data_IF_953998201041
#
_entry.id   IF_953998201041
#
_cell.length_a   1.000
_cell.length_b   1.000
_cell.length_c   1.000
_cell.angle_alpha   90.00
_cell.angle_beta   90.00
_cell.angle_gamma   90.00
#
_symmetry.space_group_name_H-M   'P 1'
#
loop_
_entity.id
_entity.type
_entity.pdbx_description
1 polymer ?
#
# COMPACT_ATOMS: atom_id res chain seq x y z
N UNK A 1 25.13 -9.44 11.72
CA UNK A 1 24.58 -8.42 10.68
C UNK A 1 23.18 -9.31 10.08
N UNK A 2 23.46 -10.14 9.29
CA UNK A 2 22.51 -11.16 8.50
C UNK A 2 21.09 -11.50 9.40
N UNK A 3 21.51 -12.07 10.65
CA UNK A 3 20.40 -12.51 11.72
C UNK A 3 19.47 -11.12 12.13
N UNK A 4 20.08 -10.19 12.48
CA UNK A 4 18.90 -9.25 12.04
C UNK A 4 18.18 -8.45 11.30
N UNK A 5 18.89 -8.81 9.55
CA UNK A 5 17.66 -8.47 8.56
C UNK A 5 16.69 -9.20 8.46
N UNK A 6 16.81 -10.81 8.77
CA UNK A 6 15.87 -11.70 8.93
C UNK A 6 14.99 -11.73 10.17
N UNK A 7 15.07 -10.79 11.15
CA UNK A 7 14.42 -10.77 12.05
C UNK A 7 13.49 -9.20 11.53
N UNK A 8 14.39 -8.32 11.31
CA UNK A 8 13.72 -7.19 10.69
C UNK A 8 12.34 -7.70 9.51
N UNK A 9 13.09 -8.15 8.43
CA UNK A 9 11.85 -8.72 7.28
C UNK A 9 10.73 -9.77 7.98
N UNK A 10 10.95 -11.03 9.38
CA UNK A 10 9.81 -11.87 9.63
C UNK A 10 8.76 -10.40 10.32
N UNK A 11 9.76 -9.30 10.89
CA UNK A 11 9.11 -8.31 11.37
C UNK A 11 7.80 -7.42 10.85
N UNK A 12 8.34 -7.31 9.50
CA UNK A 12 7.15 -6.73 9.18
C UNK A 12 6.36 -7.72 8.35
N UNK A 13 7.13 -8.83 7.92
CA UNK A 13 5.84 -10.36 7.43
C UNK A 13 4.69 -10.27 8.09
N UNK A 14 5.33 -10.14 9.58
CA UNK A 14 4.15 -10.23 10.77
C UNK A 14 3.17 -9.01 10.98
N UNK A 15 3.74 -7.87 11.05
CA UNK A 15 3.05 -6.68 10.72
C UNK A 15 1.82 -6.45 9.72
N UNK A 16 2.69 -6.32 8.32
CA UNK A 16 1.80 -6.38 7.14
C UNK A 16 0.78 -7.37 6.60
N UNK A 17 1.01 -8.81 7.59
CA UNK A 17 0.05 -10.07 7.00
C UNK A 17 -0.21 -10.41 7.96
N UNK A 18 -0.44 -11.24 7.76
CA UNK A 18 -1.61 -12.66 8.55
C UNK A 18 -0.64 -13.77 8.52
N UNK A 19 0.40 -14.06 7.59
CA UNK A 19 1.64 -15.13 7.30
C UNK A 19 2.05 -15.25 9.16
N UNK A 20 1.91 -16.51 9.47
CA UNK A 20 2.45 -16.96 10.52
C UNK A 20 4.03 -16.99 10.68
N UNK A 21 4.38 -16.05 11.55
CA UNK A 21 5.96 -15.76 11.81
C UNK A 21 6.77 -16.56 13.06
N UNK A 22 7.83 -16.94 13.13
CA UNK A 22 8.50 -17.51 13.87
C UNK A 22 8.32 -16.88 15.70
N UNK A 23 7.97 -17.70 16.54
CA UNK A 23 8.17 -17.24 17.88
C UNK A 23 9.43 -16.39 18.49
N UNK A 24 10.51 -16.83 17.56
CA UNK A 24 11.70 -15.81 18.36
C UNK A 24 11.70 -14.68 17.78
N UNK A 25 10.72 -14.03 16.85
CA UNK A 25 10.56 -12.77 16.14
C UNK A 25 9.93 -11.81 17.64
N UNK A 26 10.81 -10.95 18.00
CA UNK A 26 10.52 -9.52 18.58
C UNK A 26 9.18 -8.67 18.20
N UNK A 27 8.75 -8.38 19.32
CA UNK A 27 7.54 -7.03 19.04
C UNK A 27 8.27 -6.16 20.15
N UNK A 28 8.98 -5.37 19.20
CA UNK A 28 9.51 -3.89 19.93
C UNK A 28 9.09 -2.88 18.93
N UNK A 29 9.06 -1.62 19.28
CA UNK A 29 8.27 -0.21 18.41
C UNK A 29 10.23 -0.06 17.50
N UNK A 30 10.85 -0.01 18.06
CA UNK A 30 12.37 0.22 17.44
C UNK A 30 12.90 -1.23 16.44
N UNK A 31 12.52 -2.81 16.35
CA UNK A 31 11.79 -3.59 15.11
C UNK A 31 11.12 -3.08 14.29
N UNK A 32 9.91 -2.85 14.57
CA UNK A 32 8.87 -1.95 14.07
C UNK A 32 9.01 -0.68 12.88
N UNK A 33 9.93 0.26 13.54
CA UNK A 33 10.32 1.04 13.17
C UNK A 33 11.64 0.73 11.94
N UNK A 34 12.39 -0.48 11.89
CA UNK A 34 13.84 -0.51 11.30
C UNK A 34 12.73 -1.23 10.73
N UNK A 35 11.85 -2.16 10.55
CA UNK A 35 11.62 -3.43 9.31
C UNK A 35 10.58 -2.64 8.55
N UNK A 36 10.56 -1.41 8.60
CA UNK A 36 9.42 -0.66 7.54
C UNK A 36 10.28 -0.81 6.06
N UNK A 37 11.98 -0.29 5.99
CA UNK A 37 12.51 -0.72 4.72
C UNK A 37 12.25 -1.84 3.54
N UNK A 38 11.42 -2.82 4.69
CA UNK A 38 10.93 -4.16 3.75
C UNK A 38 9.14 -4.00 3.50
N UNK A 39 8.51 -2.76 4.12
CA UNK A 39 7.02 -2.32 3.47
C UNK A 39 7.05 -3.02 2.22
N UNK A 40 7.87 -2.26 1.03
CA UNK A 40 8.13 -2.46 -0.40
C UNK A 40 7.86 -4.03 -0.67
N UNK A 41 8.89 -4.79 0.08
CA UNK A 41 9.08 -6.05 -0.22
C UNK A 41 8.08 -7.13 0.13
N UNK A 42 6.74 -6.65 1.29
CA UNK A 42 5.56 -6.64 0.96
C UNK A 42 4.75 -6.63 0.32
N UNK A 43 5.12 -5.84 -0.38
CA UNK A 43 4.02 -5.76 -1.23
C UNK A 43 4.94 -6.87 -3.12
N UNK A 44 5.92 -7.00 -2.67
CA UNK A 44 6.24 -8.30 -3.88
C UNK A 44 5.63 -9.39 -3.52
N UNK A 45 5.42 -9.94 -2.07
CA UNK A 45 4.95 -11.22 -1.45
C UNK A 45 3.64 -10.71 -1.60
N UNK A 46 2.67 -9.59 -1.75
CA UNK A 46 1.45 -9.76 -1.35
C UNK A 46 0.91 -9.58 -3.15
N UNK A 47 1.89 -8.74 -3.77
CA UNK A 47 1.76 -8.93 -5.86
C UNK A 47 1.81 -10.12 -6.30
N UNK A 48 2.76 -10.59 -5.54
CA UNK A 48 3.66 -11.93 -5.76
C UNK A 48 2.28 -12.83 -5.79
N UNK A 49 1.71 -12.90 -4.90
CA UNK A 49 0.72 -14.14 -4.54
C UNK A 49 -0.72 -13.48 -5.04
N UNK A 50 -1.43 -12.26 -5.47
CA UNK A 50 -1.83 -11.73 -6.13
C UNK A 50 -2.14 -12.28 -7.95
N UNK A 51 -0.65 -11.87 -7.79
CA UNK A 51 -0.80 -12.28 -9.41
C UNK A 51 -0.44 -13.81 -9.71
N UNK A 52 0.22 -14.70 -8.78
CA UNK A 52 0.16 -16.48 -8.77
C UNK A 52 -1.11 -17.19 -8.72
N UNK A 53 -2.15 -16.21 -7.77
CA UNK A 53 -3.89 -16.11 -7.97
C UNK A 53 -4.36 -16.50 -8.91
N UNK A 54 -4.23 -15.18 -9.85
CA UNK A 54 -4.66 -14.79 -11.21
C UNK A 54 -4.15 -15.82 -12.25
N UNK A 55 -3.17 -15.86 -12.39
CA UNK A 55 -2.19 -16.82 -13.00
C UNK A 55 -2.97 -18.21 -13.13
N UNK A 56 -3.37 -18.96 -11.87
CA UNK A 56 -3.50 -20.34 -11.41
C UNK A 56 -4.81 -20.26 -11.63
N UNK A 57 -5.76 -19.17 -11.08
CA UNK A 57 -7.01 -19.72 -11.30
C UNK A 57 -7.58 -19.25 -12.77
N UNK A 58 -6.87 -18.66 -13.56
CA UNK A 58 -7.68 -18.59 -14.90
C UNK A 58 -7.16 -19.86 -15.88
N UNK A 59 -6.77 -20.83 -15.51
CA UNK A 59 -6.78 -22.03 -15.72
C UNK A 59 -8.26 -22.60 -15.20
N UNK A 60 -8.75 -22.39 -14.80
CA UNK A 60 -10.16 -23.00 -14.33
C UNK A 60 -11.62 -21.77 -14.44
N UNK A 61 -11.03 -20.65 -14.35
CA UNK A 61 -12.99 -19.32 -14.27
C UNK A 61 -12.37 -18.59 -15.56
N UNK A 62 -13.24 -17.78 -15.91
CA UNK A 62 -12.90 -16.76 -17.10
C UNK A 62 -12.31 -15.71 -16.25
N UNK A 63 -11.47 -15.14 -17.27
CA UNK A 63 -10.78 -13.86 -16.86
C UNK A 63 -10.97 -12.99 -15.41
N UNK A 64 -12.16 -12.69 -15.90
CA UNK A 64 -13.24 -11.50 -14.82
C UNK A 64 -13.16 -12.28 -13.31
N UNK A 65 -13.43 -13.40 -13.19
CA UNK A 65 -13.30 -14.28 -11.75
C UNK A 65 -11.94 -14.48 -11.17
N UNK A 66 -11.16 -15.07 -12.26
CA UNK A 66 -9.68 -15.09 -11.73
C UNK A 66 -9.04 -13.66 -11.12
N UNK A 67 -9.59 -12.79 -11.53
CA UNK A 67 -8.90 -11.66 -11.34
C UNK A 67 -9.42 -10.69 -10.29
N UNK A 68 -11.07 -11.74 -9.57
CA UNK A 68 -11.56 -11.07 -8.55
C UNK A 68 -11.14 -11.63 -7.66
N UNK A 69 -10.62 -12.82 -7.82
CA UNK A 69 -10.28 -14.02 -6.44
C UNK A 69 -8.69 -13.74 -6.28
N UNK A 70 -8.10 -13.20 -7.08
CA UNK A 70 -6.92 -12.51 -6.77
C UNK A 70 -6.55 -11.52 -5.87
N UNK A 71 -7.92 -10.46 -6.13
CA UNK A 71 -8.10 -9.28 -5.45
C UNK A 71 -8.55 -9.51 -4.33
N UNK A 72 -9.17 -11.08 -3.89
CA UNK A 72 -9.69 -11.30 -3.00
C UNK A 72 -8.44 -12.21 -1.64
N UNK A 73 -7.27 -12.55 -2.64
CA UNK A 73 -6.06 -13.42 -2.46
C UNK A 73 -5.35 -12.27 -1.67
N UNK A 74 -4.93 -11.30 -2.33
CA UNK A 74 -4.56 -10.11 -1.55
C UNK A 74 -4.67 -9.54 -0.56
N UNK A 75 -6.11 -9.21 -0.53
CA UNK A 75 -7.09 -8.55 0.94
C UNK A 75 -7.00 -9.94 1.98
N UNK A 76 -6.86 -10.73 1.72
CA UNK A 76 -6.97 -12.44 2.92
C UNK A 76 -5.21 -12.26 3.93
N UNK A 77 -4.57 -11.99 2.46
CA UNK A 77 -3.30 -12.29 2.85
C UNK A 77 -2.76 -10.89 3.90
N UNK A 78 -3.30 -9.56 3.45
CA UNK A 78 -3.08 -8.93 4.67
C UNK A 78 -4.22 -8.45 5.74
N UNK A 79 -5.03 -9.49 5.63
CA UNK A 79 -6.34 -9.05 6.94
C UNK A 79 -6.97 -7.79 6.16
N UNK A 80 -6.75 -7.35 5.07
CA UNK A 80 -8.11 -5.88 5.20
C UNK A 80 -7.33 -5.06 5.66
N UNK A 81 -6.00 -4.65 5.72
CA UNK A 81 -5.03 -3.75 6.87
C UNK A 81 -4.75 -2.37 6.35
N UNK A 82 -4.98 -2.83 4.73
CA UNK A 82 -4.90 -1.42 4.00
C UNK A 82 -6.41 -0.46 3.67
N UNK A 83 -7.06 -1.69 3.13
CA UNK A 83 -8.23 -1.67 2.90
C UNK A 83 -9.23 -0.62 4.29
N UNK A 84 -8.79 -1.16 5.69
CA UNK A 84 -9.58 -0.98 6.77
C UNK A 84 -9.00 0.96 6.92
N UNK A 85 -7.67 0.80 6.87
CA UNK A 85 -6.85 2.11 7.00
C UNK A 85 -7.56 3.18 6.31
N UNK A 86 -8.13 2.81 4.73
CA UNK A 86 -8.47 3.73 3.77
C UNK A 86 -9.90 4.70 4.24
N UNK A 87 -10.49 3.12 4.39
CA UNK A 87 -12.21 3.85 4.59
C UNK A 87 -12.26 4.39 5.80
N UNK A 88 -11.56 4.51 7.19
CA UNK A 88 -11.06 5.29 8.03
C UNK A 88 -10.70 6.23 8.13
N UNK A 89 -10.35 7.03 7.09
CA UNK A 89 -9.38 7.74 6.14
C UNK A 89 -11.27 8.28 5.47
N UNK A 90 -11.46 8.03 4.85
CA UNK A 90 -12.94 8.15 4.01
C UNK A 90 -13.77 8.68 4.96
N UNK A 91 -14.14 7.96 6.05
CA UNK A 91 -15.17 8.13 7.35
C UNK A 91 -14.70 9.48 8.04
N UNK A 92 -13.25 9.48 8.38
CA UNK A 92 -12.84 10.92 9.31
C UNK A 92 -12.99 12.12 8.52
N UNK A 93 -12.57 11.94 7.19
CA UNK A 93 -12.54 13.44 6.36
C UNK A 93 -13.99 13.56 5.68
N UNK A 94 -14.16 12.99 5.54
CA UNK A 94 -16.06 13.13 5.24
C UNK A 94 -16.78 13.80 6.33
N UNK A 95 -16.81 12.79 7.75
CA UNK A 95 -17.53 13.22 9.02
C UNK A 95 -17.09 13.94 9.65
N UNK A 96 -15.58 14.54 9.88
CA UNK A 96 -14.96 15.33 11.01
C UNK A 96 -14.68 16.92 9.80
N UNK A 97 -14.72 17.66 10.45
CA UNK A 97 -14.54 18.93 10.60
C UNK A 97 -13.76 19.52 11.16
N UNK A 98 -13.08 18.92 12.32
CA UNK A 98 -11.65 19.52 13.38
C UNK A 98 -10.89 18.20 13.64
N UNK A 99 -10.04 18.61 13.70
CA UNK A 99 -8.40 17.88 13.69
C UNK A 99 -8.98 16.82 14.71
N UNK A 100 -9.52 17.34 15.81
CA UNK A 100 -10.03 16.14 17.01
C UNK A 100 -11.05 15.01 16.61
N UNK A 101 -12.25 15.37 15.61
CA UNK A 101 -13.07 15.06 15.48
C UNK A 101 -12.64 14.26 14.59
N UNK A 102 -11.84 14.36 13.55
CA UNK A 102 -11.01 13.50 12.07
C UNK A 102 -10.63 12.76 13.20
N UNK A 103 -9.44 12.77 13.80
CA UNK A 103 -9.09 11.37 14.76
C UNK A 103 -9.59 10.66 15.59
N UNK A 104 -10.95 10.98 15.97
CA UNK A 104 -11.96 10.47 17.03
C UNK A 104 -12.51 9.55 16.05
N UNK A 105 -13.28 10.05 14.72
CA UNK A 105 -14.08 8.89 14.12
C UNK A 105 -13.22 8.04 13.51
N UNK A 106 -11.46 8.50 12.98
CA UNK A 106 -10.81 6.70 12.57
C UNK A 106 -10.45 6.19 13.79
N UNK A 107 -10.77 6.25 15.11
CA UNK A 107 -10.30 5.34 15.75
C UNK A 107 -12.01 4.50 16.45
N UNK A 108 -12.97 4.95 15.65
CA UNK A 108 -13.80 3.68 15.67
C UNK A 108 -14.22 2.87 14.80
N UNK A 109 -14.36 1.50 15.54
CA UNK A 109 -14.12 0.16 14.60
C UNK A 109 -15.53 0.06 13.50
N UNK A 110 -16.34 1.30 13.83
CA UNK A 110 -17.86 1.02 12.72
C UNK A 110 -17.10 1.98 11.43
N UNK A 111 -18.15 0.70 10.53
CA UNK A 111 -17.43 1.38 9.33
C UNK A 111 -18.76 2.08 8.66
N UNK A 112 -18.54 3.56 8.66
CA UNK A 112 -19.31 4.76 8.32
C UNK A 112 -20.05 4.90 6.22
N UNK A 113 -20.54 5.36 6.47
CA UNK A 113 -21.10 5.54 5.12
C UNK A 113 -19.75 5.90 3.78
N UNK A 114 -19.07 6.93 4.24
CA UNK A 114 -18.07 7.72 3.44
C UNK A 114 -17.32 6.05 3.37
N UNK A 115 -16.80 5.76 4.49
CA UNK A 115 -15.25 4.43 4.10
C UNK A 115 -16.34 3.37 3.37
N UNK A 116 -18.01 2.79 3.29
CA UNK A 116 -18.21 2.10 2.48
C UNK A 116 -18.58 2.17 1.33
N UNK A 117 -18.89 3.72 0.58
CA UNK A 117 -19.05 3.97 -0.57
C UNK A 117 -17.34 4.21 -1.25
N UNK A 118 -16.39 4.71 0.41
CA UNK A 118 -15.33 4.78 -0.87
C UNK A 118 -14.60 3.64 -0.85
N UNK A 119 -14.32 2.80 -0.58
CA UNK A 119 -13.50 1.09 -0.45
C UNK A 119 -14.69 0.74 -1.55
N UNK A 120 -15.94 0.83 -1.65
CA UNK A 120 -16.44 0.13 -2.76
C UNK A 120 -16.13 0.54 -3.57
N UNK A 121 -16.36 1.99 -4.35
CA UNK A 121 -15.63 2.58 -5.38
C UNK A 121 -14.37 2.38 -5.61
N UNK A 122 -13.53 2.28 -4.48
CA UNK A 122 -11.72 1.55 -4.80
C UNK A 122 -11.61 0.14 -5.37
N UNK A 123 -12.52 -0.56 -5.00
CA UNK A 123 -12.36 -2.11 -5.01
C UNK A 123 -12.79 -2.26 -6.65
N UNK A 124 -14.42 -1.41 -7.26
CA UNK A 124 -14.33 -1.46 -8.33
C UNK A 124 -13.53 -0.77 -9.20
N UNK A 125 -13.56 0.30 -9.00
CA UNK A 125 -12.16 0.96 -9.85
C UNK A 125 -11.19 0.10 -10.18
N UNK A 126 -10.38 -0.55 -9.09
CA UNK A 126 -9.40 -1.48 -9.23
C UNK A 126 -9.62 -2.76 -10.07
N UNK A 127 -10.49 -3.29 -9.90
CA UNK A 127 -11.12 -4.63 -10.70
C UNK A 127 -11.44 -3.87 -12.11
N UNK A 128 -11.79 -2.78 -12.58
CA UNK A 128 -12.44 -2.22 -13.83
C UNK A 128 -10.62 -1.79 -14.69
N UNK A 129 -9.87 -1.27 -14.08
CA UNK A 129 -8.83 -0.84 -14.15
C UNK A 129 -7.72 -2.00 -14.82
N UNK A 130 -7.47 -3.11 -13.63
CA UNK A 130 -6.86 -4.35 -13.79
C UNK A 130 -7.79 -4.74 -15.13
N UNK A 131 -8.83 -5.32 -15.24
CA UNK A 131 -9.42 -6.07 -15.98
C UNK A 131 -9.39 -5.03 -17.72
N UNK A 132 -9.46 -4.55 -17.95
CA UNK A 132 -8.71 -3.30 -19.12
C UNK A 132 -7.13 -3.71 -19.54
N UNK A 133 -6.41 -4.02 -19.01
CA UNK A 133 -5.29 -4.55 -19.25
C UNK A 133 -5.22 -5.87 -19.94
N UNK A 134 -4.14 -6.10 -20.92
CA UNK A 134 -3.74 -7.38 -21.33
C UNK A 134 -3.73 -8.32 -20.13
N UNK A 135 -4.08 -9.91 -20.63
CA UNK A 135 -4.09 -10.78 -20.01
C UNK A 135 -2.53 -10.92 -19.53
N UNK A 136 -1.24 -11.09 -20.25
CA UNK A 136 -0.17 -10.81 -19.83
C UNK A 136 0.19 -10.01 -18.82
N UNK A 137 -0.14 -8.24 -19.32
CA UNK A 137 0.36 -7.26 -18.27
C UNK A 137 -0.14 -7.69 -17.01
N UNK A 138 -1.14 -8.28 -16.41
CA UNK A 138 -1.85 -8.20 -14.99
C UNK A 138 -1.08 -8.43 -14.01
N UNK A 139 -0.56 -10.20 -14.08
CA UNK A 139 0.42 -10.25 -13.18
C UNK A 139 1.50 -9.70 -12.81
N UNK A 140 2.70 -9.32 -13.71
CA UNK A 140 3.73 -8.15 -13.65
C UNK A 140 2.60 -7.12 -13.03
N UNK A 141 1.71 -6.35 -13.34
CA UNK A 141 1.43 -4.94 -12.85
C UNK A 141 0.96 -5.32 -11.65
N UNK A 142 0.69 -5.95 -11.02
CA UNK A 142 0.16 -6.54 -9.71
C UNK A 142 1.31 -6.44 -8.53
N UNK A 143 2.55 -6.83 -9.20
CA UNK A 143 3.80 -6.90 -8.41
C UNK A 143 4.20 -5.53 -8.63
N UNK A 144 4.15 -4.92 -9.72
CA UNK A 144 4.99 -3.21 -9.52
C UNK A 144 4.24 -2.48 -8.90
N UNK A 145 2.62 -2.80 -8.97
CA UNK A 145 1.75 -1.78 -7.94
C UNK A 145 1.88 -2.12 -6.32
N UNK A 146 1.58 -3.05 -6.05
CA UNK A 146 1.94 -2.92 -4.57
C UNK A 146 2.87 -2.66 -4.10
N UNK A 147 4.64 -2.93 -4.85
CA UNK A 147 5.77 -2.61 -4.57
C UNK A 147 5.73 -0.71 -4.63
N UNK A 148 5.37 -0.78 -5.19
CA UNK A 148 5.62 1.66 -5.33
C UNK A 148 4.18 1.60 -4.81
N UNK A 149 3.36 1.59 -4.48
CA UNK A 149 2.44 1.82 -3.52
C UNK A 149 2.76 1.61 -2.46
N UNK A 150 3.93 1.13 -1.84
CA UNK A 150 3.78 0.76 -0.30
C UNK A 150 5.45 2.07 0.15
N UNK A 151 6.27 1.91 -1.35
CA UNK A 151 7.13 3.09 -1.52
C UNK A 151 6.70 4.37 -1.25
N UNK A 152 5.61 4.40 -1.85
CA UNK A 152 5.06 5.50 -1.65
C UNK A 152 4.42 5.97 -0.65
N UNK A 153 3.89 5.45 0.24
CA UNK A 153 3.45 5.29 1.37
C UNK A 153 4.61 5.67 2.84
N UNK A 154 5.72 4.58 2.75
CA UNK A 154 7.19 4.83 3.19
C UNK A 154 7.51 5.94 3.23
N UNK A 155 7.35 6.90 2.29
CA UNK A 155 8.12 8.31 1.86
C UNK A 155 7.10 9.58 2.99
N UNK A 156 6.10 9.14 3.35
CA UNK A 156 5.43 9.76 4.77
C UNK A 156 6.15 9.54 6.31
N UNK A 157 6.55 8.61 6.03
CA UNK A 157 7.25 8.54 7.92
C UNK A 157 8.49 9.04 7.92
N UNK A 158 9.19 9.57 6.91
CA UNK A 158 10.67 10.27 6.77
C UNK A 158 10.31 11.21 7.08
N UNK A 159 9.02 12.54 6.09
CA UNK A 159 9.07 13.40 5.88
C UNK A 159 7.86 13.76 6.24
N UNK A 160 7.11 13.67 7.00
CA UNK A 160 6.02 13.94 8.31
C UNK A 160 6.03 13.61 9.46
N UNK A 161 5.67 13.93 10.40
CA UNK A 161 5.49 13.97 11.74
C UNK A 161 3.81 12.92 12.20
N UNK A 162 3.88 12.03 13.22
CA UNK A 162 2.41 11.25 13.41
C UNK A 162 2.10 12.41 14.53
N UNK A 163 0.81 12.13 13.92
CA UNK A 163 -0.32 13.05 14.18
C UNK A 163 -0.95 12.97 15.99
N UNK A 164 -0.81 11.53 15.57
CA UNK A 164 -0.92 11.07 17.68
C UNK A 164 -0.04 10.85 18.56
N UNK A 165 0.66 11.58 17.95
CA UNK A 165 2.05 11.70 19.04
C UNK A 165 2.18 11.72 20.83
N UNK A 166 0.86 12.12 21.17
CA UNK A 166 0.73 12.44 22.52
C UNK A 166 -0.73 11.80 23.26
N UNK A 167 -1.09 10.87 22.46
CA UNK A 167 -2.06 9.98 23.23
C UNK A 167 -1.48 8.29 24.06
N UNK A 168 -1.50 8.12 25.33
CA UNK A 168 -1.62 7.32 25.86
C UNK A 168 -1.98 5.68 24.81
N UNK A 169 -1.65 6.05 24.01
CA UNK A 169 -2.26 5.05 22.99
C UNK A 169 -1.02 3.60 23.27
N UNK A 170 -2.04 2.91 24.14
CA UNK A 170 -2.55 1.56 23.49
C UNK A 170 -2.57 0.88 22.18
N UNK A 171 -2.80 1.90 21.42
CA UNK A 171 -2.86 1.93 20.18
C UNK A 171 -1.61 0.95 19.43
N UNK A 172 -2.16 0.33 18.38
CA UNK A 172 -0.87 -0.49 17.26
C UNK A 172 0.19 0.04 17.19
N UNK A 173 1.31 -0.60 17.28
CA UNK A 173 2.35 0.14 17.29
C UNK A 173 2.97 0.37 15.81
N UNK A 174 2.64 2.07 15.66
CA UNK A 174 3.09 2.92 14.15
C UNK A 174 4.65 3.08 14.22
N UNK A 175 5.27 2.53 12.52
CA UNK A 175 6.59 3.41 12.28
C UNK A 175 6.22 4.67 12.21
N UNK A 176 7.47 5.29 13.29
CA UNK A 176 7.11 7.05 13.18
C UNK A 176 8.54 7.80 12.48
N UNK A 177 9.59 6.70 12.52
CA UNK A 177 10.80 7.69 11.82
C UNK A 177 11.47 6.66 11.61
N UNK A 178 12.45 6.74 10.14
CA UNK A 178 13.42 6.23 9.40
C UNK A 178 14.23 7.48 8.83
N UNK A 179 15.50 6.35 8.39
CA UNK A 179 16.64 7.07 8.15
C UNK A 179 16.51 7.86 6.87
N UNK A 180 17.50 8.63 6.06
CA UNK A 180 17.65 8.70 4.75
C UNK A 180 18.01 7.32 4.11
N UNK A 181 19.04 6.52 4.76
CA UNK A 181 19.35 5.60 4.46
C UNK A 181 18.60 4.56 4.63
N UNK A 182 17.58 4.37 4.95
CA UNK A 182 16.86 3.47 5.17
C UNK A 182 15.51 3.43 4.20
N UNK A 183 14.95 4.99 4.14
CA UNK A 183 13.87 5.28 2.88
C UNK A 183 14.43 5.02 1.61
N UNK A 184 15.85 5.10 1.66
CA UNK A 184 16.51 5.39 -0.08
C UNK A 184 16.46 3.65 -0.12
N UNK A 185 17.57 2.62 0.68
CA UNK A 185 16.98 1.26 0.87
C UNK A 185 15.17 0.96 0.33
N UNK A 186 14.43 1.40 0.90
CA UNK A 186 12.82 1.01 0.69
C UNK A 186 12.46 1.42 -1.00
N UNK A 187 12.81 2.60 -1.12
CA UNK A 187 12.81 3.03 -2.24
C UNK A 187 13.30 2.45 -3.60
N UNK A 188 14.34 1.84 -3.44
CA UNK A 188 15.24 1.50 -4.37
C UNK A 188 14.43 -0.18 -4.35
N UNK A 189 14.07 -1.07 -3.31
CA UNK A 189 13.20 -2.30 -3.56
C UNK A 189 11.69 -1.99 -3.76
N UNK A 190 11.04 -0.90 -4.01
CA UNK A 190 9.59 -0.20 -4.23
C UNK A 190 9.88 -0.17 -5.89
N UNK A 191 10.88 0.25 -6.22
CA UNK A 191 10.92 0.60 -7.54
C UNK A 191 11.78 -0.44 -8.67
N UNK A 192 12.30 -1.60 -7.65
CA UNK A 192 13.15 -2.55 -8.96
C UNK A 192 11.82 -3.63 -9.35
N UNK A 193 11.18 -3.64 -9.02
CA UNK A 193 9.86 -4.27 -10.48
C UNK A 193 9.54 -3.49 -11.58
N UNK A 194 9.19 -2.41 -11.20
CA UNK A 194 9.25 -1.62 -12.31
C UNK A 194 10.10 -1.18 -12.98
N UNK A 195 11.26 -1.41 -12.76
CA UNK A 195 12.88 -1.26 -13.48
C UNK A 195 13.25 -2.41 -14.31
N UNK A 196 12.63 -3.47 -13.79
CA UNK A 196 12.76 -4.85 -14.48
C UNK A 196 11.59 -5.48 -15.13
N UNK A 197 10.38 -4.61 -14.74
CA UNK A 197 9.41 -4.96 -16.07
C UNK A 197 9.71 -3.57 -17.65
N UNK A 198 10.14 -2.21 -16.49
CA UNK A 198 10.07 -1.38 -18.20
C UNK A 198 11.68 -2.18 -18.63
N UNK A 199 12.38 -2.74 -18.48
CA UNK A 199 13.70 -3.15 -18.99
C UNK A 199 13.15 -4.71 -19.88
N UNK A 200 12.69 -5.46 -19.42
CA UNK A 200 11.41 -6.09 -19.87
C UNK A 200 10.85 -6.24 -21.04
N UNK A 201 10.09 -5.02 -20.92
CA UNK A 201 9.33 -4.61 -22.56
C UNK A 201 9.95 -3.67 -23.38
N UNK A 202 11.59 -3.12 -22.44
CA UNK A 202 12.37 -2.33 -23.48
C UNK A 202 11.50 -0.91 -23.96
N UNK A 203 10.96 -0.53 -22.58
CA UNK A 203 9.79 0.91 -22.33
C UNK A 203 10.24 1.66 -21.20
N UNK A 204 11.22 2.14 -21.51
CA UNK A 204 11.27 3.49 -19.91
C UNK A 204 10.33 4.21 -19.90
N UNK A 205 9.50 4.75 -21.08
CA UNK A 205 8.88 5.36 -20.35
C UNK A 205 7.68 5.09 -19.92
N UNK A 206 7.42 3.63 -19.16
CA UNK A 206 6.46 3.33 -17.94
C UNK A 206 7.42 3.95 -16.48
N UNK A 207 8.23 4.19 -16.63
CA UNK A 207 8.64 5.01 -15.58
C UNK A 207 8.22 6.51 -14.97
N UNK A 208 7.22 6.79 -16.04
CA UNK A 208 6.82 7.44 -15.56
C UNK A 208 5.84 7.87 -14.97
N UNK A 209 5.07 6.83 -14.57
CA UNK A 209 4.31 6.36 -13.39
C UNK A 209 5.01 6.85 -12.10
N UNK A 210 5.75 7.20 -12.19
CA UNK A 210 6.67 7.93 -10.86
C UNK A 210 6.29 9.19 -10.39
N UNK A 211 5.84 10.02 -11.47
CA UNK A 211 4.97 11.03 -11.67
C UNK A 211 3.93 11.53 -10.62
N UNK A 212 2.86 10.70 -11.26
CA UNK A 212 1.94 10.52 -10.58
C UNK A 212 1.77 10.42 -9.47
N UNK A 213 2.50 9.14 -8.87
CA UNK A 213 2.36 9.17 -7.97
C UNK A 213 3.20 9.94 -6.64
N UNK A 214 4.32 10.73 -7.30
CA UNK A 214 4.72 11.81 -6.50
C UNK A 214 3.72 12.94 -6.57
N UNK A 215 2.88 13.35 -7.32
CA UNK A 215 1.78 14.38 -7.26
C UNK A 215 0.44 13.66 -5.95
N UNK A 216 0.22 12.38 -5.77
CA UNK A 216 -0.59 11.72 -5.03
C UNK A 216 -0.19 12.15 -4.09
N UNK A 217 1.11 11.73 -3.95
CA UNK A 217 1.86 11.53 -2.57
C UNK A 217 1.94 13.21 -2.08
N UNK A 218 2.25 14.20 -2.79
CA UNK A 218 2.28 15.74 -2.17
C UNK A 218 0.54 16.09 -2.00
N UNK A 219 -0.32 15.72 -3.31
CA UNK A 219 -1.51 16.16 -2.31
C UNK A 219 -2.24 15.40 -1.51
N UNK A 220 -1.63 14.55 -0.93
CA UNK A 220 -1.93 13.58 0.28
C UNK A 220 -1.39 13.85 1.27
N UNK A 221 -0.05 14.38 0.99
CA UNK A 221 0.47 15.05 2.77
C UNK A 221 0.31 16.34 3.21
N UNK A 222 -0.26 17.33 1.77
CA UNK A 222 -0.61 18.72 2.51
C UNK A 222 -2.16 18.15 2.92
N UNK A 223 -3.30 17.88 2.13
CA UNK A 223 -4.45 17.49 2.59
C UNK A 223 -4.12 16.89 3.94
N UNK A 224 -3.61 16.07 4.12
CA UNK A 224 -3.07 15.52 5.88
C UNK A 224 -2.74 16.35 7.21
N UNK A 225 -1.48 17.26 6.93
CA UNK A 225 -0.68 18.42 7.11
C UNK A 225 -1.90 19.04 7.54
N UNK A 226 -2.89 19.58 6.67
CA UNK A 226 -3.92 20.68 6.81
C UNK A 226 -4.61 19.83 7.37
N UNK A 227 -5.39 18.85 7.43
CA UNK A 227 -6.38 18.58 8.51
C UNK A 227 -6.29 18.00 9.74
N UNK A 228 -4.71 17.62 10.28
CA UNK A 228 -4.60 16.33 11.33
C UNK A 228 -3.51 16.93 11.85
N UNK A 229 -2.41 17.88 11.04
CA UNK A 229 -1.28 18.27 11.25
C UNK A 229 0.03 17.34 11.13
N UNK A 230 -0.49 16.00 10.68
CA UNK A 230 0.74 15.14 9.92
C UNK A 230 0.23 13.97 9.44
N UNK A 231 0.37 12.59 9.72
CA UNK A 231 -0.10 11.39 9.45
C UNK A 231 -0.53 10.44 10.60
N UNK A 232 -1.58 9.58 10.50
CA UNK A 232 -2.06 8.20 11.14
C UNK A 232 -1.67 7.22 10.44
N UNK A 233 -1.59 5.58 11.23
CA UNK A 233 -1.35 4.44 10.27
C UNK A 233 -2.67 4.56 9.04
N UNK A 234 -3.90 5.05 9.50
CA UNK A 234 -4.85 4.76 8.99
C UNK A 234 -4.71 5.77 7.47
N UNK A 235 -4.02 6.60 7.54
CA UNK A 235 -3.02 7.46 6.40
C UNK A 235 -2.13 6.78 5.47
N UNK A 236 -1.29 5.68 6.23
CA UNK A 236 -0.39 5.01 5.01
C UNK A 236 -1.08 4.22 4.49
N UNK A 237 -2.61 3.47 5.12
CA UNK A 237 -3.23 2.57 4.63
C UNK A 237 -3.88 3.24 3.31
N UNK A 238 -4.45 4.41 3.37
CA UNK A 238 -5.01 5.05 2.84
C UNK A 238 -3.81 5.90 1.28
N UNK A 239 -2.86 5.83 1.72
CA UNK A 239 -2.03 6.99 0.89
C UNK A 239 -1.66 5.37 -0.10
N UNK A 240 -1.56 4.22 0.61
CA UNK A 240 -1.45 2.99 -0.22
C UNK A 240 -2.20 2.31 -1.18
N UNK A 241 -3.28 2.75 -1.15
CA UNK A 241 -4.51 2.20 -1.59
C UNK A 241 -4.86 2.87 -2.90
N UNK A 242 -4.58 4.63 -2.80
CA UNK A 242 -4.62 5.05 -3.37
C UNK A 242 -3.56 5.13 -4.44
N UNK A 243 -2.20 4.98 -4.05
CA UNK A 243 -1.33 5.18 -4.89
C UNK A 243 -1.60 3.64 -5.63
N UNK A 244 -1.91 2.71 -5.22
CA UNK A 244 -2.22 1.25 -5.98
C UNK A 244 -2.82 2.01 -7.13
N UNK A 245 -4.00 2.54 -6.88
CA UNK A 245 -5.29 2.41 -7.82
C UNK A 245 -4.36 3.76 -9.05
N UNK A 246 -3.33 4.50 -8.41
CA UNK A 246 -3.06 5.57 -9.30
C UNK A 246 -2.49 4.63 -10.42
N UNK A 247 -1.07 3.49 -9.98
CA UNK A 247 -0.41 2.54 -10.86
C UNK A 247 -1.33 1.70 -11.96
N UNK A 248 -2.74 1.44 -11.63
CA UNK A 248 -3.14 0.43 -12.47
C UNK A 248 -3.90 1.32 -13.43
N UNK A 249 -4.44 2.81 -12.98
CA UNK A 249 -4.72 3.12 -13.85
C UNK A 249 -3.92 4.55 -14.57
N UNK A 250 -2.48 3.90 -14.39
CA UNK A 250 -1.58 4.45 -15.52
C UNK A 250 -1.47 3.92 -16.55
N UNK A 251 -1.24 2.01 -16.21
CA UNK A 251 -1.18 0.87 -17.01
C UNK A 251 -2.35 0.95 -17.93
N UNK A 252 -3.49 0.85 -17.38
CA UNK A 252 -4.56 0.93 -18.38
C UNK A 252 -4.54 1.81 -19.07
N UNK A 253 -4.21 2.77 -19.01
CA UNK A 253 -4.61 4.08 -20.14
C UNK A 253 -3.41 3.69 -21.27
N UNK A 254 -4.21 3.82 -22.32
CA UNK A 254 -3.70 3.84 -23.73
C UNK A 254 -2.99 4.91 -24.50
N UNK A 255 -2.73 5.28 -23.44
CA UNK A 255 -1.36 6.53 -23.56
C UNK A 255 -0.55 6.16 -23.79
N UNK A 256 -0.51 5.12 -22.83
CA UNK A 256 1.12 4.71 -22.27
C UNK A 256 1.42 3.00 -22.99
N UNK A 257 0.39 2.67 -23.42
CA UNK A 257 0.43 0.99 -24.35
C UNK A 257 0.40 1.65 -25.79
N UNK A 258 0.58 2.57 -25.87
CA UNK A 258 1.05 3.24 -27.80
C UNK A 258 2.49 3.52 -28.05
N UNK A 259 3.05 3.90 -26.64
CA UNK A 259 4.99 4.49 -26.49
C UNK A 259 5.81 3.41 -26.25
#
# INVERSE_FOLDING_TARGET
MIRRQVELFFTALMFYTRVPCPKWVGHSEELLNKSTIYFPVMGWLVGGVAAGAYWGLSFLFPSDVALLLSMVAGILLTGAFHEDGFADVCDGFGGGWTQARILEIMKDSRLGTYGAAGLGLMLALKFVALRSLPPVAVAPVLVVAHALSRATALTFIYTHDYARANEDSKAKPVAKRISLAELLVGLGLGVLPLLLYAAWLGRPALLLVLLPLWLTKAYLARYFQKWIGGYTGDCLGATQQVAEMVVYLFFCSPVWTSI
#
